data_IF_882684600199
#
_entry.id   IF_882684600199
#
_cell.length_a   1.000
_cell.length_b   1.000
_cell.length_c   1.000
_cell.angle_alpha   90.00
_cell.angle_beta   90.00
_cell.angle_gamma   90.00
#
_symmetry.space_group_name_H-M   'P 1'
#
loop_
_entity.id
_entity.type
_entity.pdbx_description
1 polymer ?
#
# COMPACT_ATOMS: atom_id res chain seq x y z
N UNK A 1 45.95 4.72 -6.08
CA UNK A 1 44.93 3.03 -6.02
C UNK A 1 43.79 3.09 -4.82
N UNK A 2 43.00 3.34 -5.32
CA UNK A 2 41.80 3.24 -4.77
C UNK A 2 41.52 2.14 -3.72
N UNK A 3 41.07 2.13 -2.14
CA UNK A 3 41.12 1.20 -1.47
C UNK A 3 39.69 0.50 -1.72
N UNK A 4 39.45 -0.68 -3.04
CA UNK A 4 38.33 -1.55 -2.70
C UNK A 4 38.16 -1.57 -1.28
N UNK A 5 36.75 -0.43 -0.89
CA UNK A 5 35.97 -1.24 0.21
C UNK A 5 35.46 -2.65 0.04
N UNK A 6 35.58 -2.82 1.18
CA UNK A 6 35.44 -4.55 1.64
C UNK A 6 34.27 -4.84 1.92
N UNK A 7 33.46 -5.58 1.41
CA UNK A 7 32.14 -5.77 1.36
C UNK A 7 31.59 -6.34 2.60
N UNK A 8 30.73 -6.05 3.82
CA UNK A 8 31.02 -6.44 4.94
C UNK A 8 29.96 -7.88 4.94
N UNK A 9 31.07 -9.26 5.72
CA UNK A 9 29.96 -10.33 5.52
C UNK A 9 28.46 -10.38 5.42
N UNK A 10 27.81 -10.17 6.54
CA UNK A 10 26.25 -9.96 6.37
C UNK A 10 26.04 -9.50 5.41
N UNK A 11 26.14 -8.44 5.04
CA UNK A 11 25.75 -7.95 3.33
C UNK A 11 26.23 -9.14 2.35
N UNK A 12 27.64 -9.34 2.06
CA UNK A 12 27.87 -10.13 1.07
C UNK A 12 26.78 -11.79 1.47
N UNK A 13 26.10 -12.09 2.73
CA UNK A 13 25.54 -13.27 3.35
C UNK A 13 24.01 -13.11 2.48
N UNK A 14 23.51 -11.65 2.70
CA UNK A 14 22.30 -11.55 2.11
C UNK A 14 22.35 -11.75 0.76
N UNK A 15 22.97 -10.56 0.03
CA UNK A 15 23.39 -10.67 -1.29
C UNK A 15 23.57 -12.43 -2.24
N UNK A 16 24.33 -13.16 -1.58
CA UNK A 16 24.73 -14.76 -1.88
C UNK A 16 22.89 -15.03 -1.77
N UNK A 17 22.23 -15.20 -0.47
CA UNK A 17 20.92 -15.91 -0.47
C UNK A 17 19.78 -15.10 -1.11
N UNK A 18 20.21 -14.00 -1.77
CA UNK A 18 19.05 -13.36 -2.72
C UNK A 18 19.24 -13.73 -4.34
N UNK A 19 20.61 -13.79 -4.43
CA UNK A 19 21.23 -14.55 -6.02
C UNK A 19 20.69 -15.52 -5.92
N UNK A 20 21.25 -17.11 -5.13
CA UNK A 20 20.59 -18.54 -4.85
C UNK A 20 19.04 -18.47 -4.55
N UNK A 21 18.78 -17.58 -4.21
CA UNK A 21 17.02 -17.64 -4.73
C UNK A 21 16.77 -16.75 -5.94
N UNK A 22 17.74 -16.79 -7.03
CA UNK A 22 17.30 -16.14 -8.18
C UNK A 22 17.27 -14.69 -8.63
N UNK A 23 17.23 -14.25 -7.82
CA UNK A 23 17.77 -12.77 -8.29
C UNK A 23 18.78 -12.16 -8.89
N UNK A 24 18.97 -11.16 -9.97
CA UNK A 24 20.06 -11.03 -10.64
C UNK A 24 21.15 -10.19 -10.30
N UNK A 25 22.65 -10.61 -10.71
CA UNK A 25 23.85 -9.36 -9.76
C UNK A 25 23.32 -8.50 -10.37
N UNK A 26 22.75 -8.27 -11.66
CA UNK A 26 22.80 -6.50 -11.54
C UNK A 26 21.43 -5.67 -11.24
N UNK A 27 20.76 -6.42 -10.54
CA UNK A 27 19.16 -6.04 -9.26
C UNK A 27 20.14 -5.79 -8.09
N UNK A 28 20.96 -6.69 -7.66
CA UNK A 28 21.55 -6.66 -6.24
C UNK A 28 22.76 -5.73 -6.26
N UNK A 29 22.98 -5.23 -7.53
CA UNK A 29 24.00 -4.40 -7.77
C UNK A 29 23.67 -2.89 -7.18
N UNK A 30 22.36 -2.78 -8.05
CA UNK A 30 21.65 -1.67 -7.34
C UNK A 30 21.00 -1.63 -6.22
N UNK A 31 20.45 -2.36 -5.86
CA UNK A 31 19.85 -2.96 -4.48
C UNK A 31 20.99 -2.45 -3.53
N UNK A 32 21.44 -2.73 -3.47
CA UNK A 32 22.67 -2.51 -2.20
C UNK A 32 24.12 -1.64 -2.98
N UNK A 33 23.76 -1.07 -3.81
CA UNK A 33 25.37 0.35 -3.97
C UNK A 33 26.67 -0.31 -4.08
N UNK A 34 26.48 -1.55 -4.83
CA UNK A 34 27.69 -1.98 -4.83
C UNK A 34 28.15 -2.59 -6.56
N UNK A 35 29.08 -2.01 -6.94
CA UNK A 35 29.21 -2.54 -7.95
C UNK A 35 29.29 -3.57 -8.69
N UNK A 36 28.60 -3.80 -9.88
CA UNK A 36 28.20 -5.05 -10.55
C UNK A 36 29.67 -6.39 -11.06
N UNK A 37 31.07 -5.69 -11.58
CA UNK A 37 32.14 -6.35 -11.77
C UNK A 37 32.54 -6.58 -10.68
N UNK A 38 32.33 -6.49 -8.79
CA UNK A 38 33.18 -6.76 -8.04
C UNK A 38 32.10 -7.57 -7.18
N UNK A 39 30.81 -7.56 -7.53
CA UNK A 39 30.02 -9.08 -7.06
C UNK A 39 29.95 -9.53 -7.98
N UNK A 40 30.24 -10.03 -9.23
CA UNK A 40 30.22 -10.92 -10.18
C UNK A 40 31.56 -11.67 -9.74
N UNK A 41 32.98 -10.99 -9.68
CA UNK A 41 34.02 -11.56 -9.36
C UNK A 41 33.72 -12.40 -8.04
N UNK A 42 33.17 -12.09 -7.08
CA UNK A 42 32.28 -12.63 -5.59
C UNK A 42 32.33 -13.81 -5.82
N UNK A 43 30.63 -13.58 -6.47
CA UNK A 43 30.10 -14.86 -7.30
C UNK A 43 31.05 -15.96 -7.98
N UNK A 44 31.63 -15.66 -8.65
CA UNK A 44 32.59 -16.82 -9.48
C UNK A 44 33.96 -17.26 -8.27
N UNK A 45 34.08 -16.45 -7.38
CA UNK A 45 35.42 -16.47 -7.00
C UNK A 45 34.50 -17.64 -5.58
N UNK A 46 33.41 -17.69 -5.64
CA UNK A 46 32.68 -18.42 -4.36
C UNK A 46 31.68 -19.27 -4.96
N UNK A 47 31.92 -19.80 -5.90
CA UNK A 47 31.19 -20.24 -7.34
C UNK A 47 29.40 -19.95 -6.45
N UNK A 48 28.66 -18.83 -6.33
CA UNK A 48 27.34 -18.96 -6.08
C UNK A 48 26.07 -19.55 -7.24
N UNK A 49 25.11 -20.12 -6.83
CA UNK A 49 24.65 -21.10 -7.83
C UNK A 49 23.26 -19.79 -8.16
N UNK A 50 22.81 -19.33 -9.24
CA UNK A 50 21.83 -18.50 -9.38
C UNK A 50 20.57 -20.11 -9.00
N UNK A 51 19.62 -19.93 -8.56
CA UNK A 51 18.38 -20.42 -7.87
C UNK A 51 17.15 -20.13 -9.38
N UNK A 52 16.30 -21.25 -9.70
CA UNK A 52 15.85 -21.17 -10.59
C UNK A 52 14.51 -20.17 -10.00
N UNK A 53 14.32 -19.69 -9.31
CA UNK A 53 13.15 -19.48 -8.20
C UNK A 53 12.34 -17.87 -8.22
N UNK A 54 13.42 -17.66 -9.38
CA UNK A 54 13.04 -16.31 -9.71
C UNK A 54 11.40 -15.74 -9.53
N UNK A 55 10.88 -16.18 -9.84
CA UNK A 55 9.51 -16.17 -10.05
C UNK A 55 8.60 -15.82 -8.54
N UNK A 56 9.17 -16.98 -7.53
CA UNK A 56 8.47 -17.07 -6.50
C UNK A 56 9.22 -16.27 -5.56
N UNK A 57 10.44 -15.91 -6.03
CA UNK A 57 11.03 -14.46 -5.40
C UNK A 57 10.05 -13.50 -5.28
N UNK A 58 9.86 -13.06 -6.61
CA UNK A 58 9.11 -11.80 -7.14
C UNK A 58 7.96 -11.77 -6.26
N UNK A 59 6.86 -13.00 -6.58
CA UNK A 59 6.13 -13.17 -5.82
C UNK A 59 6.12 -12.75 -4.47
N UNK A 60 7.18 -13.13 -3.87
CA UNK A 60 6.76 -12.81 -2.45
C UNK A 60 7.05 -11.52 -2.05
N UNK A 61 8.21 -10.89 -2.88
CA UNK A 61 8.30 -9.72 -2.92
C UNK A 61 7.07 -8.84 -2.35
N UNK A 62 6.83 -8.94 -3.85
CA UNK A 62 5.51 -8.56 -4.58
C UNK A 62 4.52 -8.69 -3.00
N UNK A 63 3.92 -9.91 -2.43
CA UNK A 63 3.30 -10.07 -1.66
C UNK A 63 3.54 -9.25 0.14
N UNK A 64 5.04 -9.40 -0.03
CA UNK A 64 5.43 -8.50 1.22
C UNK A 64 5.34 -7.33 1.18
N UNK A 65 5.47 -6.34 -0.32
CA UNK A 65 5.12 -4.90 -0.64
C UNK A 65 3.36 -4.82 -0.56
N UNK A 66 2.85 -6.14 -0.22
CA UNK A 66 1.31 -6.04 -0.56
C UNK A 66 0.70 -5.72 0.87
N UNK A 67 1.26 -6.77 1.84
CA UNK A 67 1.07 -6.73 3.06
C UNK A 67 1.20 -5.38 3.96
N UNK A 68 2.57 -4.84 3.53
CA UNK A 68 3.18 -3.52 4.05
C UNK A 68 2.30 -2.82 3.81
N UNK A 69 1.85 -2.18 2.30
CA UNK A 69 0.70 -1.71 1.94
C UNK A 69 -0.24 -1.40 2.59
N UNK A 70 -1.13 -2.73 2.85
CA UNK A 70 -2.22 -2.92 3.67
C UNK A 70 -2.10 -2.37 5.04
N UNK A 71 -1.06 -2.55 5.40
CA UNK A 71 -0.53 -2.65 7.31
C UNK A 71 -0.68 -0.96 7.19
N UNK A 72 0.00 -0.22 6.37
CA UNK A 72 0.12 1.26 6.67
C UNK A 72 -1.49 1.83 6.27
N UNK A 73 -1.91 1.36 5.18
CA UNK A 73 -3.56 1.31 5.54
C UNK A 73 -4.19 1.39 6.17
N UNK A 74 -3.89 0.21 7.09
CA UNK A 74 -4.90 -0.11 8.49
C UNK A 74 -4.52 0.85 9.45
N UNK A 75 -3.61 1.23 9.52
CA UNK A 75 -2.73 2.08 10.26
C UNK A 75 -3.34 3.52 10.09
N UNK A 76 -3.69 4.45 9.10
CA UNK A 76 -4.02 5.84 8.63
C UNK A 76 -5.17 5.16 8.85
N UNK A 77 -5.98 4.60 8.77
CA UNK A 77 -7.49 4.42 8.90
C UNK A 77 -7.57 4.77 10.51
N UNK A 78 -6.99 4.04 11.43
CA UNK A 78 -7.10 3.69 12.56
C UNK A 78 -6.22 5.12 13.62
N UNK A 79 -5.48 6.28 12.57
CA UNK A 79 -5.62 7.41 13.41
C UNK A 79 -6.54 8.07 12.80
N UNK A 80 -7.67 8.21 11.88
CA UNK A 80 -8.62 8.78 11.54
C UNK A 80 -9.76 8.74 12.40
N UNK A 81 -10.19 7.87 12.51
CA UNK A 81 -10.87 7.10 13.88
C UNK A 81 -10.49 7.37 15.07
N UNK A 82 -9.56 7.62 15.37
CA UNK A 82 -8.88 8.07 17.10
C UNK A 82 -9.40 9.45 16.75
N UNK A 83 -8.59 10.23 15.94
CA UNK A 83 -8.97 12.29 15.88
C UNK A 83 -10.62 12.23 15.95
N UNK A 84 -11.38 11.67 15.17
CA UNK A 84 -12.21 11.26 15.19
C UNK A 84 -13.48 11.36 16.55
N UNK A 85 -13.12 10.18 17.58
CA UNK A 85 -13.37 9.78 18.90
C UNK A 85 -12.97 10.85 19.33
N UNK A 86 -11.59 11.44 19.40
CA UNK A 86 -11.13 12.45 19.90
C UNK A 86 -12.02 13.96 20.06
N UNK A 87 -12.38 14.59 19.02
CA UNK A 87 -13.66 15.53 18.86
C UNK A 87 -14.77 15.40 19.47
N UNK A 88 -15.61 13.77 19.18
CA UNK A 88 -16.21 13.50 19.54
C UNK A 88 -16.17 13.68 20.91
N UNK A 89 -15.60 12.65 22.04
CA UNK A 89 -15.30 12.97 22.79
C UNK A 89 -15.27 14.37 23.74
N UNK A 90 -14.50 15.35 23.26
CA UNK A 90 -14.39 16.39 23.59
C UNK A 90 -16.14 17.45 23.48
N UNK A 91 -17.06 16.87 22.32
CA UNK A 91 -18.42 17.54 21.83
C UNK A 91 -19.11 17.27 23.46
N UNK A 92 -19.15 15.69 23.68
CA UNK A 92 -19.74 15.04 24.39
C UNK A 92 -19.55 15.53 26.24
N UNK A 93 -18.18 15.91 26.01
CA UNK A 93 -17.99 16.54 27.69
C UNK A 93 -18.23 18.31 27.77
N UNK A 94 -18.31 18.79 26.14
CA UNK A 94 -19.07 20.15 26.62
C UNK A 94 -20.56 20.16 26.46
N UNK A 95 -21.41 19.30 26.15
CA UNK A 95 -22.85 18.99 26.60
C UNK A 95 -22.95 18.46 27.53
N UNK A 96 -22.11 17.40 28.71
CA UNK A 96 -22.54 17.17 29.77
C UNK A 96 -22.74 18.56 30.84
N UNK A 97 -21.64 19.57 30.22
CA UNK A 97 -20.78 20.63 31.40
C UNK A 97 -22.49 21.74 30.98
N UNK A 98 -22.88 21.61 29.99
CA UNK A 98 -23.85 22.69 29.58
C UNK A 98 -22.97 23.80 29.08
N UNK A 99 -21.54 23.88 28.95
CA UNK A 99 -21.00 24.82 28.69
C UNK A 99 -20.48 24.77 27.19
N UNK A 100 -21.55 25.58 26.68
CA UNK A 100 -21.45 26.27 24.97
C UNK A 100 -19.83 27.12 25.34
N UNK A 101 -19.02 26.71 24.12
CA UNK A 101 -18.02 28.01 24.16
C UNK A 101 -18.09 29.27 24.16
N UNK A 102 -18.31 29.60 25.47
CA UNK A 102 -18.29 31.34 25.73
C UNK A 102 -17.52 32.34 24.70
N UNK A 103 -16.36 31.73 24.21
CA UNK A 103 -15.25 32.16 23.68
C UNK A 103 -15.44 31.66 22.31
N UNK A 104 -15.50 32.77 21.04
CA UNK A 104 -15.82 32.50 19.53
C UNK A 104 -14.83 31.99 19.03
N UNK A 105 -13.51 31.93 19.28
CA UNK A 105 -11.96 31.78 18.70
C UNK A 105 -12.14 30.11 19.19
N UNK A 106 -12.27 29.62 20.65
CA UNK A 106 -12.37 28.09 20.69
C UNK A 106 -13.62 27.26 20.66
N UNK A 107 -14.45 27.93 19.94
CA UNK A 107 -15.36 27.63 18.67
C UNK A 107 -15.30 27.39 17.21
N UNK A 108 -14.42 28.52 16.25
CA UNK A 108 -13.76 28.94 15.44
C UNK A 108 -12.41 27.47 15.21
N UNK A 109 -12.14 27.42 16.55
CA UNK A 109 -10.96 26.51 16.46
C UNK A 109 -11.38 25.04 16.74
N UNK A 110 -12.40 24.72 17.12
CA UNK A 110 -13.25 23.40 17.38
C UNK A 110 -13.58 22.89 15.78
N UNK A 111 -14.13 24.03 15.26
CA UNK A 111 -14.84 23.99 13.62
C UNK A 111 -13.44 23.64 12.60
N UNK A 112 -12.34 24.20 13.15
CA UNK A 112 -11.08 24.46 12.00
C UNK A 112 -10.96 23.40 12.04
N UNK A 113 -10.56 22.30 13.07
CA UNK A 113 -9.86 21.56 13.70
C UNK A 113 -11.00 20.18 13.19
N UNK A 114 -12.51 20.14 13.24
CA UNK A 114 -13.11 19.33 12.53
C UNK A 114 -13.14 18.63 11.10
N UNK A 115 -12.65 20.28 10.40
CA UNK A 115 -12.98 20.13 8.95
C UNK A 115 -11.64 19.69 8.92
N UNK A 116 -10.97 20.53 8.89
CA UNK A 116 -9.35 19.71 8.95
C UNK A 116 -9.45 18.47 8.83
N UNK A 117 -9.99 17.65 9.71
CA UNK A 117 -9.69 16.39 10.09
C UNK A 117 -10.33 15.95 8.75
N UNK A 118 -11.63 16.20 8.47
CA UNK A 118 -12.49 15.63 7.44
C UNK A 118 -11.89 16.06 5.81
N UNK A 119 -11.04 17.13 5.66
CA UNK A 119 -10.23 16.87 4.63
C UNK A 119 -9.22 16.09 4.82
N UNK A 120 -8.06 16.00 5.68
CA UNK A 120 -7.59 14.85 5.27
C UNK A 120 -7.72 13.67 5.24
N UNK A 121 -9.26 13.13 6.07
CA UNK A 121 -9.68 11.95 5.47
C UNK A 121 -9.57 12.10 4.07
N UNK A 122 -10.31 12.79 3.31
CA UNK A 122 -10.73 12.65 2.31
C UNK A 122 -9.48 12.42 1.26
N UNK A 123 -8.14 13.17 1.45
CA UNK A 123 -6.42 12.80 0.81
C UNK A 123 -5.93 11.85 0.88
N UNK A 124 -6.11 11.25 2.49
CA UNK A 124 -6.04 9.71 3.04
C UNK A 124 -6.65 8.86 1.94
N UNK A 125 -7.98 9.58 1.53
CA UNK A 125 -8.94 8.18 1.14
C UNK A 125 -8.31 7.95 -0.27
N UNK A 126 -7.76 9.03 -0.71
CA UNK A 126 -7.33 9.12 -2.27
C UNK A 126 -6.02 8.28 -2.33
N UNK A 127 -4.91 8.89 -1.72
CA UNK A 127 -3.30 8.53 -1.47
C UNK A 127 -3.63 6.85 -1.60
N UNK A 128 -4.40 6.45 -0.23
CA UNK A 128 -4.26 4.63 0.23
C UNK A 128 -5.38 3.81 -0.11
N UNK A 129 -6.24 4.53 -1.38
CA UNK A 129 -7.33 4.05 -2.08
C UNK A 129 -8.33 3.28 -0.51
N UNK A 130 -8.37 3.92 -0.24
CA UNK A 130 -9.33 3.78 1.44
C UNK A 130 -10.75 3.17 0.32
N UNK A 131 -11.43 2.33 0.68
CA UNK A 131 -13.03 1.80 0.20
C UNK A 131 -14.35 2.54 1.26
N UNK A 132 -14.73 3.02 1.02
CA UNK A 132 -16.17 2.99 2.29
C UNK A 132 -16.71 1.36 2.05
N UNK A 133 -17.54 1.03 3.39
CA UNK A 133 -17.95 -0.52 2.73
C UNK A 133 -19.11 -0.31 2.00
N UNK A 134 -19.88 0.52 1.69
CA UNK A 134 -20.63 0.63 0.04
C UNK A 134 -19.79 0.68 -1.04
N UNK A 135 -18.93 1.55 -0.97
CA UNK A 135 -17.62 1.46 -2.46
C UNK A 135 -17.21 0.38 -2.97
N UNK A 136 -16.72 -0.62 -1.70
CA UNK A 136 -16.26 -1.89 -1.60
C UNK A 136 -17.32 -3.08 -2.48
N UNK A 137 -18.94 -3.13 -1.92
CA UNK A 137 -19.64 -3.93 -2.42
C UNK A 137 -20.10 -3.10 -3.74
N UNK A 138 -20.02 -1.75 -4.16
CA UNK A 138 -20.04 -1.57 -5.43
C UNK A 138 -18.83 -1.75 -6.72
N UNK A 139 -17.49 -1.83 -6.05
CA UNK A 139 -16.26 -2.58 -6.51
C UNK A 139 -16.27 -3.97 -7.10
N UNK A 140 -16.84 -4.59 -5.69
CA UNK A 140 -16.88 -5.99 -6.22
C UNK A 140 -18.43 -6.37 -7.18
N UNK A 141 -19.29 -5.71 -7.31
CA UNK A 141 -20.54 -5.51 -8.53
C UNK A 141 -19.88 -5.26 -9.82
N UNK A 142 -18.97 -3.82 -10.02
CA UNK A 142 -18.46 -3.95 -11.02
C UNK A 142 -17.78 -5.05 -11.78
N UNK A 143 -16.77 -5.98 -10.79
CA UNK A 143 -16.01 -7.27 -11.12
C UNK A 143 -16.76 -7.95 -11.26
N UNK A 144 -17.92 -8.33 -10.69
CA UNK A 144 -18.83 -9.86 -11.24
C UNK A 144 -18.87 -9.44 -12.66
N UNK A 145 -19.60 -7.95 -12.58
CA UNK A 145 -19.98 -7.22 -14.39
C UNK A 145 -19.16 -7.57 -15.18
N UNK A 146 -17.27 -7.58 -14.73
CA UNK A 146 -16.31 -7.35 -16.00
C UNK A 146 -15.95 -9.07 -16.15
N UNK A 147 -16.40 -9.64 -14.78
CA UNK A 147 -15.82 -11.24 -15.44
C UNK A 147 -17.38 -11.95 -16.13
N UNK A 148 -18.51 -11.42 -15.94
CA UNK A 148 -19.45 -12.26 -16.38
C UNK A 148 -19.25 -11.78 -18.06
N UNK A 149 -19.14 -10.32 -18.58
CA UNK A 149 -18.34 -9.85 -19.92
C UNK A 149 -17.55 -10.50 -20.68
N UNK A 150 -16.46 -10.72 -19.39
CA UNK A 150 -15.38 -11.63 -19.99
C UNK A 150 -15.38 -13.23 -20.91
N UNK A 151 -16.54 -13.29 -19.99
CA UNK A 151 -16.91 -15.45 -20.15
C UNK A 151 -18.05 -14.96 -21.53
N UNK A 152 -18.69 -14.13 -21.66
CA UNK A 152 -20.17 -13.69 -22.74
C UNK A 152 -18.67 -13.48 -23.93
N UNK A 153 -17.77 -12.50 -24.13
CA UNK A 153 -17.15 -12.33 -24.92
C UNK A 153 -16.18 -13.69 -25.67
N UNK A 154 -15.59 -14.36 -24.46
CA UNK A 154 -15.08 -15.63 -24.53
C UNK A 154 -15.91 -16.80 -25.10
N UNK A 155 -17.14 -17.26 -24.63
CA UNK A 155 -17.75 -17.86 -24.77
C UNK A 155 -18.48 -17.28 -26.86
N UNK A 156 -18.55 -16.52 -27.15
CA UNK A 156 -19.00 -16.08 -28.64
C UNK A 156 -20.20 -15.34 -28.49
N UNK A 157 -21.10 -15.44 -27.07
CA UNK A 157 -22.30 -14.94 -27.24
C UNK A 157 -22.66 -13.56 -27.10
N UNK A 158 -22.83 -12.58 -28.47
CA UNK A 158 -22.95 -11.51 -28.16
C UNK A 158 -23.17 -10.43 -27.45
N UNK A 159 -22.93 -9.95 -27.10
CA UNK A 159 -23.10 -9.23 -25.44
C UNK A 159 -24.45 -7.99 -25.44
N UNK A 160 -25.76 -8.64 -25.63
CA UNK A 160 -26.24 -8.12 -25.33
C UNK A 160 -26.07 -6.93 -23.97
N UNK A 161 -26.10 -5.60 -24.48
CA UNK A 161 -26.06 -4.71 -23.23
C UNK A 161 -27.29 -5.00 -22.41
N UNK A 162 -26.76 -4.98 -20.97
CA UNK A 162 -27.98 -4.68 -20.07
C UNK A 162 -27.91 -2.75 -20.05
N UNK A 163 -28.20 -2.51 -20.58
CA UNK A 163 -29.46 -0.98 -20.60
C UNK A 163 -29.35 -0.71 -19.30
N UNK A 164 -28.45 -0.15 -18.54
CA UNK A 164 -29.69 0.73 -17.68
C UNK A 164 -30.94 1.18 -18.06
N UNK A 165 -31.66 0.64 -17.54
CA UNK A 165 -32.91 1.28 -17.30
C UNK A 165 -32.74 2.01 -16.01
N UNK A 166 -32.97 3.03 -16.55
CA UNK A 166 -33.22 4.26 -15.98
C UNK A 166 -34.84 4.20 -15.39
N UNK A 167 -34.72 3.82 -14.43
CA UNK A 167 -36.24 3.84 -13.87
C UNK A 167 -36.52 4.78 -13.15
N UNK A 168 -37.32 5.75 -13.91
CA UNK A 168 -37.99 7.19 -13.58
C UNK A 168 -38.59 7.29 -12.25
#
# INVERSE_FOLDING_TARGET
MAKYKKIPTQLKTEIKKAYEAGVDLVDLSIKYTVNYGTLRNIASKEEWQKGKSKAILQQAIIEDDISKRVELRDEIIGYYQNLHKSNLSYLMELERKGERPLVKSKEEALKNRIMATSELFKLGKELFSILTPLEQVELDLKRVKYEVGKRAIKDGVGVMFLSDKEDG
#
